data_IF_391281190502
#
_entry.id   IF_391281190502
#
_cell.length_a   1.000
_cell.length_b   1.000
_cell.length_c   1.000
_cell.angle_alpha   90.00
_cell.angle_beta   90.00
_cell.angle_gamma   90.00
#
_symmetry.space_group_name_H-M   'P 1'
#
loop_
_entity.id
_entity.type
_entity.pdbx_description
1 polymer ?
#
# COMPACT_ATOMS: atom_id res chain seq x y z
N UNK A 1 -10.27 -2.24 49.50
CA UNK A 1 -10.52 -3.03 47.96
C UNK A 1 -11.24 -2.27 47.22
N UNK A 2 -10.78 -0.70 46.40
CA UNK A 2 -10.28 -0.15 45.33
C UNK A 2 -11.66 0.39 44.40
N UNK A 3 -12.65 1.64 45.25
CA UNK A 3 -13.25 1.67 43.54
C UNK A 3 -13.06 2.45 42.59
N UNK A 4 -11.64 2.79 42.86
CA UNK A 4 -11.03 3.68 41.73
C UNK A 4 -10.18 2.46 40.73
N UNK A 5 -10.55 1.21 40.81
CA UNK A 5 -10.27 0.05 39.60
C UNK A 5 -11.67 0.56 38.49
N UNK A 6 -13.05 0.68 38.55
CA UNK A 6 -13.87 1.01 37.46
C UNK A 6 -13.82 1.67 37.46
N UNK A 7 -13.58 3.11 37.67
CA UNK A 7 -13.72 4.65 37.28
C UNK A 7 -12.49 4.56 35.71
N UNK A 8 -11.46 3.56 35.94
CA UNK A 8 -10.66 3.84 34.27
C UNK A 8 -11.30 3.24 33.46
N UNK A 9 -11.83 2.05 33.52
CA UNK A 9 -12.12 1.27 32.97
C UNK A 9 -13.39 1.63 31.89
N UNK A 10 -14.11 2.17 32.27
CA UNK A 10 -15.68 2.79 31.98
C UNK A 10 -15.42 4.36 31.02
N UNK A 11 -14.24 4.69 31.31
CA UNK A 11 -14.29 5.56 30.04
C UNK A 11 -13.63 5.54 28.94
N UNK A 12 -12.39 4.43 28.91
CA UNK A 12 -11.98 3.96 28.24
C UNK A 12 -12.69 2.92 27.04
N UNK A 13 -14.06 2.37 27.83
CA UNK A 13 -14.69 1.64 27.20
C UNK A 13 -16.19 2.19 26.46
N UNK A 14 -16.71 3.16 27.50
CA UNK A 14 -17.17 4.37 26.40
C UNK A 14 -16.91 5.07 25.00
N UNK A 15 -15.48 5.52 25.35
CA UNK A 15 -15.27 6.19 24.24
C UNK A 15 -14.53 5.02 22.82
N UNK A 16 -14.34 3.85 23.51
CA UNK A 16 -14.48 2.97 21.92
C UNK A 16 -15.97 2.42 21.38
N UNK A 17 -16.64 2.11 22.32
CA UNK A 17 -18.16 2.20 21.86
C UNK A 17 -18.76 3.65 21.17
N UNK A 18 -18.09 4.62 21.39
CA UNK A 18 -18.40 6.21 21.32
C UNK A 18 -17.67 5.62 19.45
N UNK A 19 -16.60 5.12 19.56
CA UNK A 19 -15.27 5.33 17.94
C UNK A 19 -16.39 4.26 17.04
N UNK A 20 -16.75 2.75 17.49
CA UNK A 20 -17.28 2.05 16.86
C UNK A 20 -18.49 2.34 16.48
N UNK A 21 -19.33 2.94 17.38
CA UNK A 21 -20.88 3.49 16.50
C UNK A 21 -20.56 4.66 15.46
N UNK A 22 -19.78 5.86 15.60
CA UNK A 22 -19.61 6.55 14.74
C UNK A 22 -18.94 6.44 13.42
N UNK A 23 -17.81 4.99 13.26
CA UNK A 23 -17.28 4.52 12.53
C UNK A 23 -18.28 3.36 11.68
N UNK A 24 -19.59 2.69 12.21
CA UNK A 24 -20.29 2.57 11.61
C UNK A 24 -21.34 3.47 10.41
N UNK A 25 -21.47 4.07 11.50
CA UNK A 25 -22.12 5.56 10.44
C UNK A 25 -21.39 5.86 9.47
N UNK A 26 -20.05 6.48 9.58
CA UNK A 26 -19.32 6.73 8.37
C UNK A 26 -18.69 5.66 7.89
N UNK A 27 -18.72 4.43 7.45
CA UNK A 27 -18.86 3.47 6.56
C UNK A 27 -20.52 3.58 5.96
N UNK A 28 -20.88 3.75 6.56
CA UNK A 28 -22.94 4.01 5.91
C UNK A 28 -22.65 4.73 4.56
N UNK A 29 -22.61 6.10 5.07
CA UNK A 29 -22.50 7.49 4.54
C UNK A 29 -21.45 7.13 3.67
N UNK A 30 -20.21 6.74 3.17
CA UNK A 30 -19.66 6.68 2.63
C UNK A 30 -19.28 5.28 1.97
N UNK A 31 -20.04 4.51 1.92
CA UNK A 31 -20.68 3.14 0.98
C UNK A 31 -19.06 2.74 1.40
N UNK A 32 -18.53 2.22 2.61
CA UNK A 32 -17.86 1.74 2.44
C UNK A 32 -17.72 0.16 2.74
N UNK A 33 -16.80 -0.65 2.23
CA UNK A 33 -16.83 -2.21 3.05
C UNK A 33 -16.91 -2.45 4.32
N UNK A 34 -18.04 -3.28 4.88
CA UNK A 34 -17.96 -3.77 6.36
C UNK A 34 -16.18 -4.43 6.76
N UNK A 35 -15.36 -4.63 6.08
CA UNK A 35 -13.95 -5.33 6.56
C UNK A 35 -13.83 -3.88 6.65
N UNK A 36 -13.51 -2.87 6.14
CA UNK A 36 -12.62 -1.49 6.12
C UNK A 36 -13.07 -0.93 7.55
N UNK A 37 -14.55 -0.99 7.82
CA UNK A 37 -14.77 -0.20 9.39
C UNK A 37 -14.25 -1.15 10.35
N UNK A 38 -14.08 -2.46 10.27
CA UNK A 38 -13.38 -3.52 11.12
C UNK A 38 -11.85 -3.42 11.49
N UNK A 39 -11.61 -2.96 10.33
CA UNK A 39 -9.79 -2.20 10.57
C UNK A 39 -9.42 -1.11 11.15
N UNK A 40 -10.70 0.26 10.94
CA UNK A 40 -10.66 0.77 11.05
C UNK A 40 -10.64 1.10 13.04
N UNK A 41 -11.96 0.12 13.19
CA UNK A 41 -12.01 -0.03 14.78
C UNK A 41 -10.94 -0.71 15.59
N UNK A 42 -10.35 -1.83 14.81
CA UNK A 42 -8.88 -2.23 15.45
C UNK A 42 -7.67 -1.05 15.82
N UNK A 43 -7.98 -0.39 14.75
CA UNK A 43 -6.81 0.67 14.79
C UNK A 43 -7.23 2.03 15.82
N UNK A 44 -8.84 1.73 16.03
CA UNK A 44 -9.28 2.71 16.78
C UNK A 44 -9.04 4.42 16.19
N UNK A 45 -9.48 4.01 14.85
CA UNK A 45 -9.42 5.51 13.94
C UNK A 45 -10.64 6.12 13.32
N UNK A 46 -11.19 6.51 13.36
CA UNK A 46 -12.52 7.30 12.60
C UNK A 46 -11.87 7.01 11.01
N UNK A 47 -12.92 6.67 10.34
CA UNK A 47 -13.16 6.13 8.83
C UNK A 47 -12.78 7.63 8.33
N UNK A 48 -11.88 8.23 7.74
CA UNK A 48 -11.96 9.34 7.23
C UNK A 48 -12.20 9.32 5.36
N UNK A 49 -11.78 8.10 4.87
CA UNK A 49 -11.92 7.96 3.59
C UNK A 49 -12.26 6.30 3.11
N UNK A 50 -12.83 6.39 1.80
CA UNK A 50 -13.11 4.87 1.23
C UNK A 50 -11.83 4.66 0.72
N UNK A 51 -11.48 3.58 0.72
CA UNK A 51 -10.79 2.69 -0.02
C UNK A 51 -11.11 2.51 -1.73
N UNK A 52 -10.29 3.67 -2.17
CA UNK A 52 -10.59 3.74 -3.83
C UNK A 52 -9.44 2.70 -4.59
N UNK A 53 -8.89 2.13 -4.08
CA UNK A 53 -7.08 1.23 -4.71
C UNK A 53 -7.50 0.25 -4.25
N UNK A 54 -7.66 -0.35 -5.09
CA UNK A 54 -7.39 -1.70 -4.70
C UNK A 54 -5.63 -2.47 -4.93
N UNK A 55 -5.50 -3.32 -4.43
CA UNK A 55 -3.90 -3.89 -4.36
C UNK A 55 -4.00 -3.81 -6.42
N UNK A 56 -4.12 -4.97 -6.83
CA UNK A 56 -3.84 -5.14 -8.03
C UNK A 56 -4.45 -3.54 -9.03
N UNK A 57 -4.93 -2.58 -8.32
CA UNK A 57 -4.86 -1.44 -9.37
C UNK A 57 -3.39 -0.62 -9.00
N UNK A 58 -3.62 -0.50 -7.53
CA UNK A 58 -2.28 -0.04 -6.94
C UNK A 58 -0.83 -0.43 -8.12
N UNK A 59 -0.94 -2.03 -8.16
CA UNK A 59 0.28 -2.56 -8.54
C UNK A 59 0.23 -2.19 -10.28
N UNK A 60 -0.52 -2.35 -10.39
CA UNK A 60 -0.67 -1.99 -12.44
C UNK A 60 -0.34 -0.90 -12.64
N UNK A 61 -0.94 0.50 -12.04
CA UNK A 61 -0.55 1.78 -11.96
C UNK A 61 0.96 1.93 -11.77
N UNK A 62 1.78 1.30 -10.56
CA UNK A 62 3.22 1.09 -10.69
C UNK A 62 4.10 0.86 -11.65
N UNK A 63 3.69 -0.44 -12.65
CA UNK A 63 3.65 -0.97 -13.42
C UNK A 63 3.90 -0.38 -14.61
N UNK A 64 2.64 0.43 -15.05
CA UNK A 64 2.68 1.36 -15.81
C UNK A 64 3.39 2.96 -16.13
N UNK A 65 3.22 3.02 -14.42
CA UNK A 65 4.11 4.35 -14.27
C UNK A 65 5.79 4.28 -14.70
N UNK A 66 6.48 3.20 -14.48
CA UNK A 66 7.64 2.39 -14.74
C UNK A 66 7.83 2.60 -16.70
N UNK A 67 7.19 2.73 -17.15
CA UNK A 67 6.93 2.22 -18.79
C UNK A 67 8.45 1.87 -19.26
N UNK A 68 9.13 1.44 -18.30
CA UNK A 68 10.57 0.85 -19.01
C UNK A 68 11.18 0.26 -20.28
N UNK A 69 9.76 -0.29 -20.80
CA UNK A 69 9.99 -0.51 -22.36
C UNK A 69 10.62 0.32 -23.84
N UNK A 70 10.37 1.31 -23.11
CA UNK A 70 10.71 2.57 -24.51
C UNK A 70 12.02 2.37 -24.60
N UNK A 71 12.84 2.64 -23.41
CA UNK A 71 14.31 2.68 -23.31
C UNK A 71 14.72 1.62 -23.39
N UNK A 72 14.38 0.09 -23.10
CA UNK A 72 14.57 -0.87 -23.95
C UNK A 72 14.97 -1.04 -25.53
N UNK A 73 13.75 -0.47 -26.01
CA UNK A 73 13.96 -0.05 -27.20
C UNK A 73 15.08 0.43 -28.23
N UNK A 74 15.44 1.56 -27.29
CA UNK A 74 16.81 2.40 -27.87
C UNK A 74 17.91 1.69 -27.12
N UNK A 75 18.44 0.85 -26.42
CA UNK A 75 19.70 0.29 -25.97
C UNK A 75 19.94 -1.09 -26.13
N UNK A 76 18.67 -1.76 -27.41
CA UNK A 76 18.81 -2.61 -28.37
C UNK A 76 20.36 -2.11 -29.06
N UNK A 77 20.28 -1.59 -29.98
CA UNK A 77 21.19 -0.87 -31.26
C UNK A 77 22.50 -1.18 -30.42
N UNK A 78 22.61 -0.18 -29.17
CA UNK A 78 24.36 -0.09 -28.67
C UNK A 78 24.62 -1.53 -27.94
N UNK A 79 23.73 -2.32 -27.13
CA UNK A 79 23.22 -3.90 -26.70
C UNK A 79 24.61 -4.63 -27.79
N UNK A 80 23.65 -4.53 -29.19
CA UNK A 80 24.14 -5.17 -30.60
C UNK A 80 25.29 -5.04 -30.66
N UNK A 81 25.40 -3.74 -30.81
CA UNK A 81 27.30 -3.24 -31.37
C UNK A 81 28.24 -3.89 -30.36
N UNK A 82 28.33 -3.34 -29.44
CA UNK A 82 28.98 -3.49 -27.80
C UNK A 82 29.48 -4.98 -27.18
N UNK A 83 27.79 -5.40 -27.25
CA UNK A 83 27.97 -7.06 -26.24
C UNK A 83 27.01 -8.33 -27.09
N UNK A 84 26.48 -7.78 -28.08
CA UNK A 84 25.74 -8.57 -28.96
C UNK A 84 24.66 -9.66 -28.30
N UNK A 85 23.65 -9.95 -28.98
CA UNK A 85 22.46 -10.03 -28.74
C UNK A 85 22.36 -10.69 -26.67
N UNK A 86 23.51 -11.52 -26.63
CA UNK A 86 23.57 -12.22 -25.20
C UNK A 86 23.85 -11.21 -24.55
N UNK A 87 24.76 -10.22 -24.67
CA UNK A 87 24.89 -9.22 -23.67
C UNK A 87 23.49 -9.11 -23.14
N UNK A 88 22.87 -8.14 -23.97
CA UNK A 88 21.70 -7.67 -23.81
C UNK A 88 20.61 -8.04 -22.97
N UNK A 89 20.22 -9.41 -23.44
CA UNK A 89 19.39 -10.34 -22.72
C UNK A 89 20.17 -10.57 -21.20
N UNK A 90 21.69 -10.44 -20.59
CA UNK A 90 21.87 -10.72 -19.68
C UNK A 90 21.99 -9.49 -18.60
N UNK A 91 22.28 -8.45 -19.51
CA UNK A 91 22.14 -7.26 -18.92
C UNK A 91 20.53 -6.98 -18.47
N UNK A 92 19.42 -7.02 -19.25
CA UNK A 92 18.03 -7.09 -19.03
C UNK A 92 17.82 -7.64 -17.96
N UNK A 93 18.31 -9.25 -17.29
CA UNK A 93 18.26 -9.52 -16.05
C UNK A 93 18.60 -9.22 -15.24
N UNK A 94 19.61 -7.98 -15.39
CA UNK A 94 20.27 -7.71 -14.02
C UNK A 94 19.60 -6.63 -13.86
N UNK A 95 19.35 -5.92 -14.62
CA UNK A 95 18.54 -4.38 -14.41
C UNK A 95 17.20 -4.73 -13.84
N UNK A 96 16.55 -5.60 -14.56
CA UNK A 96 15.05 -6.16 -13.78
C UNK A 96 14.95 -6.40 -12.08
N UNK A 97 15.98 -7.43 -11.66
CA UNK A 97 16.74 -7.94 -10.28
C UNK A 97 16.70 -5.94 -9.37
N UNK A 98 17.97 -5.24 -10.52
CA UNK A 98 18.16 -4.02 -9.65
C UNK A 98 17.29 -2.97 -9.62
N UNK A 99 16.09 -2.99 -10.24
CA UNK A 99 15.17 -1.95 -10.31
C UNK A 99 14.10 -2.79 -9.45
N UNK A 100 13.42 -3.95 -9.32
CA UNK A 100 13.22 -4.41 -8.49
C UNK A 100 13.82 -4.41 -6.82
N UNK A 101 14.51 -4.46 -6.40
CA UNK A 101 15.31 -3.38 -4.91
C UNK A 101 14.71 -2.47 -5.04
N UNK A 102 15.36 -1.84 -5.76
CA UNK A 102 14.65 -0.20 -5.90
C UNK A 102 13.64 0.18 -5.43
N UNK A 103 12.56 -0.46 -6.17
CA UNK A 103 11.07 -0.37 -6.18
C UNK A 103 11.12 -0.65 -4.72
N UNK A 104 11.32 -2.27 -4.33
CA UNK A 104 10.64 -2.86 -3.05
C UNK A 104 11.73 -2.01 -1.90
N UNK A 105 12.82 -1.33 -2.04
CA UNK A 105 13.28 0.07 -1.15
C UNK A 105 12.47 1.28 -0.59
N UNK A 106 11.46 1.68 -2.03
CA UNK A 106 10.55 2.95 -1.64
C UNK A 106 9.33 2.04 -1.69
N UNK A 107 9.13 1.23 -1.37
CA UNK A 107 7.64 0.52 -1.29
C UNK A 107 7.44 0.50 0.77
N UNK A 108 8.91 0.32 1.33
CA UNK A 108 9.10 0.21 2.52
C UNK A 108 9.01 1.54 3.06
N UNK A 109 9.62 2.75 2.51
CA UNK A 109 9.36 4.13 3.07
C UNK A 109 8.35 4.35 3.07
N UNK A 110 7.36 4.15 2.02
CA UNK A 110 6.29 4.74 1.39
C UNK A 110 5.06 4.24 2.74
N UNK A 111 5.42 2.72 3.27
CA UNK A 111 4.40 1.52 4.27
C UNK A 111 4.85 2.15 5.47
N UNK A 112 5.42 3.54 5.79
CA UNK A 112 5.57 4.08 6.89
C UNK A 112 4.65 5.18 7.20
#
# INVERSE_FOLDING_TARGET
>A
MDDNLMKGRSQATNFRDSIESTNRIAVNDKHGTQSDGRDMDRMGKLQELRRQFKFLTIFGFGVLLGNTWEFSIIGIGISLYNGGPTGGIWLLVVVCFGMFFVTLSLAEMISM
#
